data_IF_942278242459
#
_entry.id   IF_942278242459
#
_cell.length_a   1.000
_cell.length_b   1.000
_cell.length_c   1.000
_cell.angle_alpha   90.00
_cell.angle_beta   90.00
_cell.angle_gamma   90.00
#
_symmetry.space_group_name_H-M   'P 1'
#
loop_
_entity.id
_entity.type
_entity.pdbx_description
1 polymer ?
#
# COMPACT_ATOMS: atom_id res chain seq x y z
N UNK A 1 25.59 -6.94 -3.60
CA UNK A 1 25.43 -5.40 -3.36
C UNK A 1 24.22 -5.04 -3.21
N UNK A 2 24.10 -3.76 -2.95
CA UNK A 2 23.69 -3.39 -2.08
C UNK A 2 21.81 -3.51 -2.23
N UNK A 3 21.57 -3.90 -3.32
CA UNK A 3 19.98 -3.96 -3.71
C UNK A 3 19.51 -4.65 -3.45
N UNK A 4 19.98 -5.77 -2.55
CA UNK A 4 19.50 -6.92 -1.46
C UNK A 4 18.83 -6.25 -0.18
N UNK A 5 19.71 -5.25 -0.19
CA UNK A 5 19.62 -4.71 1.55
C UNK A 5 18.08 -3.91 1.91
N UNK A 6 17.95 -4.68 2.67
CA UNK A 6 16.34 -3.99 3.24
C UNK A 6 16.17 -2.59 4.01
N UNK A 7 15.59 -1.69 2.96
CA UNK A 7 15.47 0.29 3.70
C UNK A 7 15.32 0.13 5.52
N UNK A 8 15.82 1.03 6.03
CA UNK A 8 15.63 1.19 7.71
C UNK A 8 13.95 1.43 7.85
N UNK A 9 13.57 2.17 6.77
CA UNK A 9 11.87 2.32 7.00
C UNK A 9 10.74 1.17 6.87
N UNK A 10 11.41 0.18 6.09
CA UNK A 10 10.53 -1.03 6.24
C UNK A 10 10.26 -1.65 7.62
N UNK A 11 11.68 -2.06 8.12
CA UNK A 11 11.65 -2.50 9.91
C UNK A 11 11.19 -1.44 10.72
N UNK A 12 11.29 -0.09 10.68
CA UNK A 12 9.97 0.43 11.39
C UNK A 12 8.78 0.40 11.00
N UNK A 13 8.71 0.44 9.73
CA UNK A 13 6.91 0.19 9.52
C UNK A 13 6.32 -0.97 9.80
N UNK A 14 7.83 -2.26 9.75
CA UNK A 14 6.95 -3.61 10.03
C UNK A 14 6.47 -3.74 12.18
N UNK A 15 7.41 -2.67 12.64
CA UNK A 15 7.46 -2.96 13.93
C UNK A 15 6.20 -1.90 14.24
N UNK A 16 5.85 -0.46 13.77
CA UNK A 16 4.38 0.01 14.25
C UNK A 16 3.33 -0.79 13.65
N UNK A 17 3.55 -1.80 12.32
CA UNK A 17 2.10 -2.74 12.14
C UNK A 17 1.97 -3.59 13.44
N UNK A 18 3.25 -4.04 13.99
CA UNK A 18 2.93 -4.95 14.92
C UNK A 18 2.37 -4.45 16.17
N UNK A 19 3.07 -3.15 16.62
CA UNK A 19 2.98 -2.29 17.85
C UNK A 19 1.84 -2.25 18.27
N UNK A 20 0.59 -1.76 16.67
CA UNK A 20 -0.45 -1.47 16.99
C UNK A 20 -1.71 -2.62 16.33
N UNK A 21 -1.32 -3.42 16.14
CA UNK A 21 -2.17 -4.65 15.61
C UNK A 21 -3.29 -4.87 16.43
N UNK A 22 -3.24 -4.27 17.67
CA UNK A 22 -4.47 -4.40 18.66
C UNK A 22 -5.74 -3.28 18.45
N UNK A 23 -5.48 -2.26 17.43
CA UNK A 23 -5.49 -1.18 17.25
C UNK A 23 -6.40 -1.29 16.00
N UNK A 24 -7.88 -1.33 14.96
CA UNK A 24 -8.30 -1.35 14.38
C UNK A 24 -8.11 -0.50 13.37
N UNK A 25 -7.64 0.87 13.77
CA UNK A 25 -7.25 1.45 13.27
C UNK A 25 -5.94 1.49 12.05
N UNK A 26 -5.30 0.80 12.92
CA UNK A 26 -3.69 0.65 12.52
C UNK A 26 -4.11 0.05 11.06
N UNK A 27 -4.76 -0.80 10.50
CA UNK A 27 -5.34 -1.33 9.59
C UNK A 27 -5.55 -0.75 8.09
N UNK A 28 -5.67 0.49 8.51
CA UNK A 28 -5.95 1.52 7.28
C UNK A 28 -4.85 2.37 6.79
N UNK A 29 -4.81 2.95 5.44
CA UNK A 29 -4.02 3.76 5.39
C UNK A 29 -4.91 4.72 4.03
N UNK A 30 -4.03 5.62 4.16
CA UNK A 30 -4.58 6.36 2.85
C UNK A 30 -3.87 6.71 1.49
N UNK A 31 -4.28 6.36 0.59
CA UNK A 31 -3.83 6.08 -0.61
C UNK A 31 -4.35 7.49 -1.80
N UNK A 32 -3.20 8.15 -2.39
CA UNK A 32 -3.13 9.60 -2.85
C UNK A 32 -3.08 8.89 -4.43
N UNK A 33 -3.82 9.24 -5.11
CA UNK A 33 -3.79 8.99 -6.66
C UNK A 33 -3.94 10.11 -7.19
N UNK A 34 -3.47 10.14 -8.85
CA UNK A 34 -4.17 10.98 -9.53
C UNK A 34 -4.89 10.79 -10.84
N UNK A 35 -6.01 11.63 -10.71
CA UNK A 35 -7.21 11.44 -11.71
C UNK A 35 -6.83 11.02 -13.14
N UNK A 36 -7.75 10.72 -13.80
CA UNK A 36 -7.51 10.94 -15.17
C UNK A 36 -8.01 12.55 -15.55
N UNK A 37 -8.80 13.57 -14.56
CA UNK A 37 -9.15 14.61 -14.72
C UNK A 37 -7.65 15.31 -14.22
N UNK A 38 -6.49 15.06 -13.94
CA UNK A 38 -5.38 15.46 -13.45
C UNK A 38 -5.62 15.75 -11.48
N UNK A 39 -6.67 15.70 -11.40
CA UNK A 39 -7.12 15.61 -9.87
C UNK A 39 -6.41 14.85 -9.29
N UNK A 40 -6.00 15.23 -7.55
CA UNK A 40 -5.44 14.31 -6.98
C UNK A 40 -6.90 13.44 -6.42
N UNK A 41 -7.00 12.76 -5.77
CA UNK A 41 -7.66 11.61 -5.26
C UNK A 41 -7.54 11.19 -4.16
N UNK A 42 -8.07 10.96 -2.80
CA UNK A 42 -7.47 9.83 -1.35
C UNK A 42 -8.13 9.46 -1.47
N UNK A 43 -8.29 8.11 -0.48
CA UNK A 43 -8.84 7.19 -0.19
C UNK A 43 -8.42 6.25 0.56
N UNK A 44 -9.28 5.61 1.85
CA UNK A 44 -8.63 4.27 2.38
C UNK A 44 -8.88 3.49 2.18
N UNK A 45 -7.45 2.65 2.07
CA UNK A 45 -7.35 0.91 2.16
C UNK A 45 -7.15 0.47 3.20
N UNK A 46 -7.41 -1.01 3.54
CA UNK A 46 -6.82 -1.92 4.42
C UNK A 46 -5.62 -2.83 3.57
N UNK A 47 -4.92 -2.33 4.86
CA UNK A 47 -3.24 -3.02 4.38
C UNK A 47 -4.10 -5.03 4.73
N UNK A 48 -3.06 -5.56 4.20
CA UNK A 48 -3.19 -6.67 3.81
C UNK A 48 -2.24 -7.79 4.09
N UNK A 49 -1.06 -7.00 3.74
CA UNK A 49 0.21 -7.76 4.36
C UNK A 49 1.54 -7.50 3.26
N UNK A 50 2.89 -7.48 3.58
CA UNK A 50 3.27 -7.73 3.06
C UNK A 50 4.29 -8.18 2.03
N UNK A 51 4.51 -7.80 0.94
CA UNK A 51 5.16 -8.72 0.40
C UNK A 51 6.34 -9.15 0.80
N UNK A 52 6.38 -11.00 0.31
CA UNK A 52 7.97 -12.00 0.53
C UNK A 52 8.89 -11.14 -0.07
N UNK A 53 8.59 -10.61 -1.51
CA UNK A 53 9.54 -10.65 -2.59
C UNK A 53 9.40 -8.29 -2.55
N UNK A 54 10.73 -8.11 -2.91
CA UNK A 54 10.96 -6.83 -2.71
C UNK A 54 10.13 -6.14 -1.35
N UNK A 55 9.80 -4.83 -1.35
CA UNK A 55 9.06 -3.75 -0.29
C UNK A 55 7.53 -3.85 -0.78
N UNK A 56 6.97 -4.63 -1.05
CA UNK A 56 5.56 -4.33 -1.10
C UNK A 56 4.63 -4.42 -0.41
N UNK A 57 3.74 -3.78 -0.41
CA UNK A 57 2.53 -3.88 0.26
C UNK A 57 1.15 -3.93 -0.36
N UNK A 58 0.74 -4.79 0.21
CA UNK A 58 -1.16 -5.57 -0.03
C UNK A 58 -2.09 -4.99 0.47
N UNK A 59 -2.79 -4.80 -0.09
CA UNK A 59 -4.22 -4.29 -0.15
C UNK A 59 -5.43 -4.93 -1.17
N UNK A 60 -6.74 -4.98 -0.80
CA UNK A 60 -7.72 -5.74 -1.68
C UNK A 60 -8.38 -4.70 -2.49
N UNK A 61 -8.77 -4.60 -3.69
CA UNK A 61 -9.92 -2.89 -3.76
C UNK A 61 -10.58 -3.95 -4.92
N UNK A 62 -11.99 -2.82 -4.97
CA UNK A 62 -12.85 -3.43 -5.90
C UNK A 62 -12.27 -3.22 -7.05
N UNK A 63 -12.12 -4.27 -8.00
CA UNK A 63 -11.72 -4.10 -9.89
C UNK A 63 -12.28 -2.69 -10.44
N UNK A 64 -13.88 -2.43 -10.15
CA UNK A 64 -14.48 -1.77 -10.42
C UNK A 64 -14.41 -0.26 -10.02
N UNK A 65 -14.02 0.09 -9.10
CA UNK A 65 -13.20 1.32 -8.48
C UNK A 65 -12.95 2.22 -9.16
N UNK A 66 -12.56 3.44 -9.29
CA UNK A 66 -12.06 4.65 -9.70
C UNK A 66 -10.43 4.39 -9.39
N UNK A 67 -10.32 4.07 -8.39
CA UNK A 67 -8.70 4.08 -8.19
C UNK A 67 -8.13 3.08 -9.36
N UNK A 68 -8.96 1.85 -9.62
CA UNK A 68 -8.20 1.31 -10.60
C UNK A 68 -7.83 1.65 -12.49
N UNK A 69 -8.71 2.03 -12.58
CA UNK A 69 -9.06 3.10 -14.08
C UNK A 69 -8.00 3.97 -14.20
N UNK A 70 -7.81 4.89 -12.43
CA UNK A 70 -6.79 5.78 -12.16
C UNK A 70 -5.15 5.40 -12.25
N UNK A 71 -4.66 3.95 -11.43
CA UNK A 71 -3.66 3.48 -11.69
C UNK A 71 -3.45 3.05 -13.14
N UNK A 72 -4.72 2.87 -13.94
CA UNK A 72 -3.81 2.46 -15.42
C UNK A 72 -3.35 3.83 -16.31
N UNK A 73 -3.65 4.65 -15.63
CA UNK A 73 -3.22 5.84 -16.66
C UNK A 73 -1.84 6.25 -15.28
N UNK A 74 -1.49 6.43 -14.01
CA UNK A 74 -0.83 7.18 -13.53
C UNK A 74 -0.49 6.04 -12.43
N UNK A 75 0.45 5.31 -12.38
CA UNK A 75 0.75 4.30 -11.35
C UNK A 75 1.64 4.68 -10.60
N UNK A 76 1.84 5.81 -10.19
CA UNK A 76 2.90 6.79 -9.20
C UNK A 76 1.64 6.79 -7.91
N UNK A 77 1.74 6.92 -7.04
CA UNK A 77 0.91 6.63 -5.60
C UNK A 77 1.66 7.19 -4.74
N UNK A 78 1.18 7.71 -3.40
CA UNK A 78 1.83 8.19 -2.28
C UNK A 78 0.92 7.70 -1.21
N UNK A 79 1.52 6.88 -0.10
CA UNK A 79 0.21 6.66 0.98
C UNK A 79 0.97 7.48 2.50
N UNK A 80 -0.23 7.69 3.24
CA UNK A 80 -0.04 8.19 4.60
C UNK A 80 -0.82 7.30 5.60
N UNK A 81 0.14 6.92 6.44
CA UNK A 81 -0.49 5.74 7.41
C UNK A 81 -0.48 5.91 9.09
N UNK A 82 -1.19 6.06 9.76
CA UNK A 82 -0.65 6.57 10.66
C UNK A 82 -1.26 5.62 11.82
N UNK A 83 -0.60 5.65 12.78
CA UNK A 83 -0.25 4.38 14.15
C UNK A 83 -0.62 5.28 15.44
N UNK A 84 -2.20 5.06 15.82
CA UNK A 84 -2.39 5.94 17.02
C UNK A 84 -1.46 5.61 18.48
N UNK A 85 -1.29 3.97 18.39
CA UNK A 85 -1.02 3.99 19.86
C UNK A 85 0.91 4.15 20.19
N UNK A 86 1.43 4.18 18.83
CA UNK A 86 2.76 4.51 18.41
C UNK A 86 2.83 5.91 18.62
N UNK A 87 2.02 6.38 17.86
CA UNK A 87 1.98 8.17 17.44
C UNK A 87 2.69 7.90 16.07
N UNK A 88 3.17 7.18 15.41
CA UNK A 88 3.90 7.39 13.96
C UNK A 88 3.05 7.45 12.89
N UNK A 89 4.02 8.66 12.08
CA UNK A 89 3.39 8.56 10.95
C UNK A 89 4.02 7.73 9.40
N UNK A 90 3.76 7.35 8.35
CA UNK A 90 4.28 6.90 7.58
C UNK A 90 3.83 7.78 6.38
N UNK A 91 4.79 7.89 5.64
CA UNK A 91 4.41 8.32 4.02
C UNK A 91 5.39 7.75 3.19
N UNK A 92 4.77 6.94 2.31
CA UNK A 92 5.80 5.76 0.89
C UNK A 92 5.29 6.60 -0.49
N UNK A 93 6.58 6.82 -0.93
CA UNK A 93 6.26 7.17 -2.28
C UNK A 93 6.65 6.04 -2.84
N UNK A 94 5.98 5.67 -4.14
CA UNK A 94 5.72 4.44 -5.30
C UNK A 94 5.07 4.09 -6.52
N UNK A 95 5.17 2.79 -6.69
CA UNK A 95 4.29 2.45 -7.93
C UNK A 95 3.39 1.59 -7.62
N UNK A 96 2.57 1.56 -7.89
CA UNK A 96 1.04 0.42 -7.89
C UNK A 96 0.78 -0.26 -8.59
N UNK A 97 0.14 -1.43 -8.56
CA UNK A 97 -0.37 -2.23 -9.82
C UNK A 97 -1.28 -2.64 -9.15
N UNK A 98 -2.32 -3.00 -9.99
CA UNK A 98 -3.60 -4.14 -9.69
C UNK A 98 -3.30 -5.37 -10.68
N UNK A 99 -3.73 -6.69 -9.39
CA UNK A 99 -4.10 -7.66 -10.16
C UNK A 99 -4.75 -8.15 -10.01
N UNK A 100 -5.80 -8.83 -10.92
CA UNK A 100 -6.49 -9.65 -11.05
C UNK A 100 -6.45 -11.10 -10.55
N UNK A 101 -7.55 -11.93 -10.53
CA UNK A 101 -7.48 -13.32 -10.19
C UNK A 101 -6.80 -13.91 -11.46
N UNK A 102 -6.92 -13.47 -12.71
CA UNK A 102 -6.57 -13.56 -14.03
C UNK A 102 -5.25 -13.41 -14.37
N UNK A 103 -4.84 -12.14 -13.93
CA UNK A 103 -3.67 -11.32 -14.34
C UNK A 103 -2.30 -11.99 -13.31
N UNK A 104 -2.92 -12.23 -11.99
CA UNK A 104 -1.94 -12.32 -11.04
C UNK A 104 -0.83 -13.82 -11.41
N UNK A 105 0.41 -13.58 -11.44
CA UNK A 105 1.39 -14.19 -12.39
C UNK A 105 1.96 -15.48 -11.05
N UNK A 106 2.15 -14.84 -10.16
CA UNK A 106 2.85 -15.31 -9.10
C UNK A 106 1.90 -15.52 -8.11
N UNK A 107 0.25 -15.69 -7.92
CA UNK A 107 -0.47 -16.12 -7.18
C UNK A 107 -0.51 -15.14 -5.89
N UNK A 108 -0.10 -14.04 -5.82
CA UNK A 108 -0.44 -12.69 -4.88
C UNK A 108 -1.95 -12.41 -4.76
N UNK A 109 -3.00 -12.62 -5.28
CA UNK A 109 -4.10 -12.73 -5.27
C UNK A 109 -4.40 -13.74 -3.44
N UNK A 110 -3.55 -14.53 -3.20
CA UNK A 110 -3.90 -15.31 -2.23
C UNK A 110 -3.07 -14.92 -0.36
N UNK A 111 -2.87 -13.80 -1.02
CA UNK A 111 -2.42 -13.24 0.32
C UNK A 111 -3.77 -11.59 0.87
#
# INVERSE_FOLDING_TARGET
MSTLETPAWLGQLKRAVSKNKRDAHSRYFQLATRGQDDHPRVRTLVFRGFSDVGWSLFSVTDARSEKVSELAFHSRVELSWYFTQTREQFRLRGEAAVFSADSDPEGHRQR
#
